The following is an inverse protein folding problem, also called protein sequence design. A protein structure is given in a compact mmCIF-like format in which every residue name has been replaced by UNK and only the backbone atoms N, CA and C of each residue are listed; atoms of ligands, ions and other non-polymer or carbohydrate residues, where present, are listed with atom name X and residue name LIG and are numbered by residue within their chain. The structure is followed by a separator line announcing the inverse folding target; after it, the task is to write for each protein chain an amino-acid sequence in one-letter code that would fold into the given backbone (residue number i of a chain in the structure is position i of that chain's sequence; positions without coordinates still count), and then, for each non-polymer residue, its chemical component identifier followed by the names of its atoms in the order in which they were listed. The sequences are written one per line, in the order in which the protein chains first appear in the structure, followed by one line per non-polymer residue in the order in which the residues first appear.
data_IF_801240233083
#
_entry.id   IF_801240233083
#
_cell.length_a   1.000
_cell.length_b   1.000
_cell.length_c   1.000
_cell.angle_alpha   90.00
_cell.angle_beta   90.00
_cell.angle_gamma   90.00
#
_symmetry.space_group_name_H-M   'P 1'
#
loop_
_entity.id
_entity.type
_entity.pdbx_description
1 polymer ?
#
# COMPACT_ATOMS: atom_id res chain seq x y z
N UNK A 1 0.52 -7.60 7.20
CA UNK A 1 1.07 -6.58 8.18
C UNK A 1 -0.17 -6.41 9.47
N UNK A 2 0.02 -6.71 10.38
CA UNK A 2 -0.72 -6.79 11.51
C UNK A 2 -1.19 -5.13 12.16
N UNK A 3 0.27 -4.54 11.98
CA UNK A 3 -0.16 -2.70 12.52
C UNK A 3 -0.89 -2.13 11.62
N UNK A 4 -0.93 -2.38 10.42
CA UNK A 4 -1.82 -0.95 9.43
C UNK A 4 -3.48 -1.55 9.35
N UNK A 5 -3.96 -2.49 9.58
CA UNK A 5 -5.63 -2.60 9.67
C UNK A 5 -5.83 -2.44 8.14
N UNK A 6 -5.22 -2.42 7.12
CA UNK A 6 -5.95 -1.45 5.91
C UNK A 6 -6.45 -2.52 5.50
N UNK A 7 -7.79 -2.34 5.10
CA UNK A 7 -8.72 -3.62 4.63
C UNK A 7 -8.99 -3.57 2.98
N UNK A 8 -8.37 -1.93 2.50
CA UNK A 8 -9.09 -1.59 0.91
C UNK A 8 -7.75 -0.63 0.79
N UNK A 9 -7.77 -0.43 -0.64
CA UNK A 9 -6.99 0.62 -0.89
C UNK A 9 -7.72 1.19 -2.36
N UNK A 10 -7.42 2.76 -2.26
CA UNK A 10 -7.97 3.43 -3.47
C UNK A 10 -6.92 4.51 -4.36
N UNK A 11 -6.68 4.12 -5.11
CA UNK A 11 -5.53 5.34 -5.88
C UNK A 11 -6.60 6.22 -7.20
N UNK A 12 -6.41 7.08 -7.11
CA UNK A 12 -6.93 8.17 -8.16
C UNK A 12 -5.81 8.70 -9.05
N UNK A 13 -5.76 8.26 -9.87
CA UNK A 13 -4.72 9.57 -11.35
C UNK A 13 -4.84 10.44 -11.49
N UNK A 14 -5.15 11.11 -11.12
CA UNK A 14 -5.50 13.02 -11.06
C UNK A 14 -4.77 13.36 -12.10
N UNK A 15 -3.64 13.01 -12.85
CA UNK A 15 -2.89 13.94 -13.47
C UNK A 15 -1.66 13.12 -14.28
N UNK A 16 -1.59 12.70 -15.60
CA UNK A 16 -0.95 11.68 -16.24
C UNK A 16 -0.91 12.58 -17.61
N UNK A 17 0.67 12.84 -18.33
CA UNK A 17 1.02 13.32 -19.17
C UNK A 17 2.27 12.64 -19.91
N UNK A 18 2.57 12.21 -21.41
CA UNK A 18 3.69 11.46 -21.49
C UNK A 18 4.01 9.88 -21.18
N UNK A 19 2.66 9.51 -20.51
CA UNK A 19 3.01 8.09 -20.05
C UNK A 19 2.53 7.03 -21.24
N UNK A 20 2.80 5.88 -21.60
CA UNK A 20 2.30 4.95 -22.40
C UNK A 20 1.31 3.91 -21.50
N UNK A 21 0.43 2.70 -22.43
CA UNK A 21 -0.51 2.11 -21.73
C UNK A 21 0.47 1.49 -20.47
N UNK A 22 0.28 1.64 -18.98
CA UNK A 22 0.13 1.08 -18.11
C UNK A 22 -1.04 0.35 -17.11
N UNK A 23 -0.60 -0.41 -16.48
CA UNK A 23 -1.53 -1.26 -16.55
C UNK A 23 -1.63 -1.70 -15.11
N UNK A 24 -2.02 -1.76 -13.95
CA UNK A 24 -1.82 -2.37 -12.44
C UNK A 24 -2.67 -3.64 -12.69
N UNK A 25 -2.15 -4.67 -11.77
CA UNK A 25 -2.29 -6.50 -12.28
C UNK A 25 -2.47 -6.87 -10.61
N UNK A 26 -3.22 -7.56 -10.43
CA UNK A 26 -3.61 -8.45 -9.39
C UNK A 26 -3.86 -9.70 -9.12
N UNK A 27 -2.83 -10.17 -8.40
CA UNK A 27 -3.40 -11.69 -7.92
C UNK A 27 -4.08 -11.95 -6.67
N UNK A 28 -4.30 -12.76 -5.99
CA UNK A 28 -4.92 -13.31 -4.86
C UNK A 28 -4.37 -14.79 -4.23
N UNK A 29 -3.97 -15.22 -3.11
CA UNK A 29 -4.07 -16.27 -2.47
C UNK A 29 -5.23 -16.79 -2.14
N UNK A 30 -5.26 -18.22 -2.81
CA UNK A 30 -6.77 -19.22 -2.72
C UNK A 30 -6.72 -20.28 -1.53
N UNK A 31 -7.54 -20.57 -1.50
CA UNK A 31 -8.21 -22.01 -1.08
C UNK A 31 -7.94 -23.22 -2.23
N UNK A 32 -7.65 -24.48 -1.79
CA UNK A 32 -7.47 -25.33 -2.90
C UNK A 32 -8.85 -25.74 -2.93
N UNK A 33 -9.62 -25.54 -4.62
CA UNK A 33 -10.92 -26.45 -5.06
C UNK A 33 -10.88 -27.36 -3.93
N UNK A 34 -12.40 -27.29 -3.84
CA UNK A 34 -13.05 -28.61 -3.41
C UNK A 34 -13.77 -29.08 -4.36
N UNK A 35 -13.74 -30.80 -4.13
CA UNK A 35 -14.27 -31.63 -5.19
C UNK A 35 -13.65 -31.82 -6.66
N UNK A 36 -12.32 -31.37 -6.68
CA UNK A 36 -11.73 -31.86 -7.91
C UNK A 36 -11.72 -33.19 -8.15
N UNK A 37 -11.20 -34.19 -9.23
CA UNK A 37 -10.60 -35.31 -9.31
C UNK A 37 -9.49 -36.07 -9.15
N UNK A 38 -8.50 -36.60 -8.69
CA UNK A 38 -7.52 -36.75 -8.74
C UNK A 38 -6.49 -36.39 -9.91
N UNK A 39 -5.41 -36.32 -10.83
CA UNK A 39 -4.90 -36.23 -11.84
C UNK A 39 -6.03 -35.54 -12.90
N UNK A 40 -7.18 -34.48 -12.41
CA UNK A 40 -7.44 -33.75 -13.18
C UNK A 40 -6.97 -32.35 -13.73
N UNK A 41 -5.75 -32.43 -14.07
CA UNK A 41 -4.71 -31.18 -14.51
C UNK A 41 -5.56 -30.46 -15.22
N UNK A 42 -6.40 -30.90 -16.29
CA UNK A 42 -7.53 -30.05 -17.45
C UNK A 42 -8.73 -28.98 -16.60
N UNK A 43 -9.04 -29.88 -16.11
CA UNK A 43 -10.27 -29.21 -15.60
C UNK A 43 -10.03 -28.05 -14.20
N UNK A 44 -8.74 -28.68 -13.75
CA UNK A 44 -8.38 -27.69 -12.57
C UNK A 44 -7.36 -26.38 -13.10
N UNK A 45 -7.10 -26.73 -14.24
CA UNK A 45 -6.15 -25.51 -14.84
C UNK A 45 -7.79 -24.88 -15.55
N UNK A 46 -8.71 -25.36 -16.05
CA UNK A 46 -9.55 -24.62 -16.97
C UNK A 46 -10.41 -23.83 -16.26
N UNK A 47 -10.85 -24.30 -14.61
CA UNK A 47 -11.84 -23.98 -14.38
C UNK A 47 -11.16 -22.60 -13.16
N UNK A 48 -10.15 -23.29 -12.55
CA UNK A 48 -9.67 -22.82 -11.20
C UNK A 48 -8.34 -21.47 -11.73
N UNK A 49 -8.02 -22.14 -13.03
CA UNK A 49 -6.32 -21.26 -12.80
C UNK A 49 -4.82 -22.20 -12.24
N UNK A 50 -5.52 -23.07 -11.53
CA UNK A 50 -4.19 -23.59 -11.08
C UNK A 50 -3.96 -24.84 -11.63
N UNK A 51 -2.22 -24.94 -11.30
CA UNK A 51 -2.08 -26.32 -11.58
C UNK A 51 -0.99 -27.30 -10.89
N UNK A 52 -0.98 -28.53 -10.68
CA UNK A 52 -0.11 -29.52 -9.34
C UNK A 52 1.07 -28.43 -9.50
N UNK A 53 1.42 -28.92 -8.49
CA UNK A 53 2.95 -28.44 -7.69
C UNK A 53 2.77 -26.56 -8.25
N UNK A 54 2.03 -25.70 -8.30
CA UNK A 54 1.96 -24.75 -8.44
C UNK A 54 1.60 -23.59 -7.36
N UNK A 55 1.87 -22.62 -6.97
CA UNK A 55 1.50 -21.92 -5.63
C UNK A 55 -0.27 -21.61 -5.75
N UNK A 56 -1.20 -21.91 -4.99
CA UNK A 56 -2.43 -21.40 -4.59
C UNK A 56 -2.72 -19.98 -4.89
N UNK A 57 -2.27 -19.29 -6.29
CA UNK A 57 -2.30 -18.09 -6.53
C UNK A 57 -3.27 -18.00 -7.98
N UNK A 58 -4.56 -17.03 -7.78
CA UNK A 58 -5.26 -16.69 -8.51
C UNK A 58 -5.18 -15.37 -9.02
N UNK A 59 -4.66 -14.97 -10.72
CA UNK A 59 -4.68 -13.57 -11.17
C UNK A 59 -5.99 -13.28 -11.56
N UNK A 60 -6.44 -12.01 -10.46
CA UNK A 60 -7.65 -11.54 -10.66
C UNK A 60 -7.86 -10.72 -12.01
N UNK A 61 -6.59 -10.00 -12.76
CA UNK A 61 -6.63 -9.56 -13.71
C UNK A 61 -5.93 -8.88 -13.80
N UNK A 62 -6.52 -7.81 -15.11
CA UNK A 62 -5.33 -6.01 -14.88
C UNK A 62 -6.09 -5.42 -15.45
N UNK A 63 -6.03 -3.76 -15.02
CA UNK A 63 -6.61 -2.93 -15.66
C UNK A 63 -6.00 -1.67 -15.57
N UNK A 64 -5.69 -1.04 -16.74
CA UNK A 64 -5.10 0.37 -17.09
C UNK A 64 -5.19 1.43 -16.35
N UNK A 65 -4.31 1.66 -15.90
CA UNK A 65 -3.74 3.18 -15.13
C UNK A 65 -4.12 4.34 -16.07
N UNK A 66 -5.11 5.05 -16.35
CA UNK A 66 -5.17 6.40 -17.18
C UNK A 66 -5.24 7.52 -16.25
N UNK A 67 -4.60 8.66 -16.92
CA UNK A 67 -5.18 9.99 -16.07
C UNK A 67 -6.93 10.20 -16.13
N UNK A 68 -7.33 10.50 -14.54
CA UNK A 68 -8.98 10.68 -14.01
C UNK A 68 -9.18 9.32 -13.78
N UNK A 69 -8.66 7.81 -13.41
CA UNK A 69 -9.11 6.96 -13.49
C UNK A 69 -8.92 6.65 -11.57
N UNK A 70 -10.26 6.20 -11.02
CA UNK A 70 -10.18 5.69 -9.68
C UNK A 70 -10.35 4.66 -9.73
N UNK A 71 -9.57 3.91 -8.90
CA UNK A 71 -9.65 2.35 -8.47
C UNK A 71 -9.20 2.09 -7.25
N UNK A 72 -10.74 1.27 -6.69
CA UNK A 72 -10.60 0.86 -5.67
C UNK A 72 -10.25 -0.71 -5.40
N UNK A 73 -9.99 -0.95 -4.45
CA UNK A 73 -9.64 -2.71 -3.95
C UNK A 73 -9.49 -3.13 -2.71
N UNK A 74 -9.54 -4.38 -2.13
CA UNK A 74 -9.60 -5.13 -1.05
C UNK A 74 -7.91 -5.09 -0.84
N UNK A 75 -7.61 -5.23 0.20
CA UNK A 75 -6.01 -5.03 0.62
C UNK A 75 -5.57 -6.47 0.76
N UNK A 76 -6.54 -7.27 0.55
CA UNK A 76 -6.26 -9.11 0.22
C UNK A 76 -5.52 -9.46 -1.25
N UNK A 77 -5.80 -8.18 -2.07
CA UNK A 77 -5.22 -8.26 -3.56
C UNK A 77 -3.59 -7.85 -3.50
N UNK A 78 -2.40 -8.50 -3.74
CA UNK A 78 -1.64 -8.44 -4.00
C UNK A 78 -1.29 -8.00 -5.25
N UNK A 79 -0.60 -6.24 -5.71
CA UNK A 79 -1.19 -5.76 -6.93
C UNK A 79 0.23 -5.02 -7.33
N UNK A 80 0.55 -5.05 -8.58
CA UNK A 80 1.74 -4.36 -9.41
C UNK A 80 1.71 -3.79 -10.38
N UNK A 81 2.17 -2.72 -10.47
CA UNK A 81 2.62 -2.01 -11.92
C UNK A 81 3.34 -2.47 -12.71
N UNK A 82 2.35 -2.84 -14.19
CA UNK A 82 3.32 -3.25 -15.28
C UNK A 82 4.12 -2.27 -15.47
N UNK A 83 5.31 -2.71 -16.12
CA UNK A 83 6.23 -2.13 -16.92
C UNK A 83 5.46 -0.97 -17.90
N UNK A 84 5.95 -0.03 -18.20
CA UNK A 84 5.73 1.32 -18.68
C UNK A 84 6.73 2.10 -19.26
N UNK A 85 6.25 2.83 -20.82
CA UNK A 85 7.48 3.57 -21.20
C UNK A 85 6.65 4.80 -21.93
N UNK A 86 7.88 5.97 -22.14
CA UNK A 86 7.05 7.31 -22.14
C UNK A 86 6.48 7.54 -23.85
N UNK A 87 5.44 8.06 -24.03
CA UNK A 87 4.67 7.76 -25.55
C UNK A 87 5.92 8.13 -26.44
N UNK A 88 6.34 9.98 -25.87
CA UNK A 88 7.76 10.61 -26.74
C UNK A 88 9.08 10.31 -25.82
N UNK A 89 9.81 9.27 -26.06
CA UNK A 89 11.15 9.47 -25.30
C UNK A 89 11.73 10.46 -25.19
N UNK A 90 11.72 11.67 -25.82
CA UNK A 90 12.60 13.21 -25.95
C UNK A 90 11.88 13.89 -25.06
N UNK A 91 10.60 13.48 -24.09
CA UNK A 91 10.32 14.74 -23.77
C UNK A 91 10.39 13.95 -21.96
N UNK A 92 9.82 14.34 -21.11
CA UNK A 92 9.69 13.74 -19.67
C UNK A 92 8.48 13.94 -19.92
N UNK A 93 8.01 12.85 -18.84
CA UNK A 93 6.68 12.57 -18.57
C UNK A 93 6.39 12.36 -17.15
N UNK A 94 4.94 12.26 -16.76
CA UNK A 94 4.75 12.44 -15.50
C UNK A 94 3.43 11.58 -14.93
N UNK A 95 3.53 11.02 -13.98
CA UNK A 95 1.77 10.63 -13.25
C UNK A 95 2.24 10.70 -11.76
N UNK A 96 0.81 11.66 -11.67
CA UNK A 96 0.61 11.92 -10.16
C UNK A 96 -0.59 11.20 -9.80
N UNK A 97 -0.59 10.48 -8.31
CA UNK A 97 -1.24 9.48 -7.80
C UNK A 97 -1.98 10.21 -6.44
N UNK A 98 -3.03 9.98 -5.84
CA UNK A 98 -3.49 10.03 -4.93
C UNK A 98 -4.09 8.85 -3.89
N UNK A 99 -3.87 8.10 -3.03
CA UNK A 99 -3.27 6.98 -2.70
C UNK A 99 -4.18 7.00 -1.22
N UNK A 100 -5.40 6.59 -1.24
CA UNK A 100 -6.31 6.67 0.13
C UNK A 100 -6.62 5.03 0.82
N UNK A 101 -6.38 5.15 2.02
CA UNK A 101 -6.23 3.40 2.95
C UNK A 101 -7.37 3.52 3.76
N UNK A 102 -8.33 2.64 3.46
CA UNK A 102 -9.27 2.40 4.25
C UNK A 102 -8.81 1.60 5.86
N UNK A 103 -8.47 1.93 6.68
CA UNK A 103 -8.12 0.86 7.39
C UNK A 103 -9.22 0.58 8.34
N UNK A 104 -9.61 -0.93 8.63
CA UNK A 104 -10.91 -1.80 9.77
C UNK A 104 -11.47 -0.53 10.74
N UNK A 105 -12.70 -0.55 10.14
CA UNK A 105 -13.12 0.61 11.10
C UNK A 105 -13.50 -0.43 12.56
N UNK A 106 -13.96 -1.47 12.51
CA UNK A 106 -13.48 -2.48 14.09
C UNK A 106 -12.79 -2.32 14.99
N UNK A 107 -11.74 -1.49 14.21
CA UNK A 107 -10.46 -1.55 15.09
C UNK A 107 -10.10 -0.14 15.41
N UNK A 108 -9.78 0.38 16.31
CA UNK A 108 -9.24 1.75 16.95
C UNK A 108 -7.87 1.66 16.96
N UNK A 109 -7.54 2.15 16.16
CA UNK A 109 -5.95 2.55 15.96
C UNK A 109 -5.70 3.91 16.02
N UNK A 110 -4.75 4.32 16.83
CA UNK A 110 -3.93 5.55 16.83
C UNK A 110 -4.09 6.14 15.44
N UNK A 111 -4.43 7.64 15.70
CA UNK A 111 -4.76 8.65 14.55
C UNK A 111 -4.39 10.18 14.80
N UNK A 112 -4.54 10.76 13.93
CA UNK A 112 -4.38 12.22 14.01
C UNK A 112 -5.54 13.04 14.91
N UNK A 113 -6.05 12.42 15.73
CA UNK A 113 -6.83 12.87 16.62
C UNK A 113 -6.25 12.38 17.93
N UNK A 114 -5.78 11.67 18.66
CA UNK A 114 -4.91 11.54 19.46
C UNK A 114 -3.34 11.72 19.86
N UNK A 115 -2.69 11.87 18.59
CA UNK A 115 -1.35 11.81 17.94
C UNK A 115 -0.85 13.26 17.24
N UNK A 116 -0.23 14.45 18.46
CA UNK A 116 -0.25 15.13 17.57
C UNK A 116 0.92 15.30 16.81
N UNK A 117 0.97 16.65 16.36
CA UNK A 117 1.69 16.80 14.64
C UNK A 117 3.28 16.32 15.25
N UNK A 118 3.89 15.10 14.58
CA UNK A 118 5.54 14.58 14.38
C UNK A 118 6.03 15.26 13.40
N UNK A 119 5.98 16.33 12.63
CA UNK A 119 6.78 17.34 12.27
C UNK A 119 6.62 18.84 12.93
N UNK A 120 8.01 19.17 13.49
CA UNK A 120 8.21 20.38 13.72
C UNK A 120 7.34 21.71 13.37
N UNK A 121 7.44 21.80 12.16
CA UNK A 121 6.76 22.94 11.03
C UNK A 121 5.27 23.10 11.80
N UNK A 122 4.71 21.61 11.52
CA UNK A 122 3.52 21.49 11.69
C UNK A 122 2.82 21.89 13.05
N UNK A 123 3.82 21.32 13.88
CA UNK A 123 3.62 21.50 15.75
C UNK A 123 3.33 23.16 15.65
N UNK A 124 4.28 24.02 15.11
CA UNK A 124 4.15 25.34 15.55
C UNK A 124 3.20 26.03 14.84
N UNK A 125 2.42 25.30 13.61
CA UNK A 125 1.28 25.87 12.92
C UNK A 125 0.19 25.66 14.01
N UNK A 126 -0.14 24.38 14.42
CA UNK A 126 -0.95 23.65 15.63
C UNK A 126 -0.81 24.79 16.83
N UNK A 127 0.26 24.82 17.15
CA UNK A 127 0.62 25.95 18.41
C UNK A 127 -0.04 27.52 18.04
N UNK A 128 -0.17 27.96 17.24
CA UNK A 128 -0.39 29.18 16.11
C UNK A 128 -1.84 28.91 16.44
N UNK A 129 -2.32 28.18 16.13
CA UNK A 129 -4.20 27.94 16.04
C UNK A 129 -4.40 26.93 16.86
N UNK A 130 -4.41 26.71 17.99
CA UNK A 130 -5.05 26.01 18.98
C UNK A 130 -5.90 26.97 19.75
N UNK A 131 -5.32 28.39 19.75
CA UNK A 131 -6.20 29.35 20.61
C UNK A 131 -5.54 29.10 22.05
N UNK A 132 -6.10 29.58 23.05
CA UNK A 132 -5.38 30.17 24.67
C UNK A 132 -4.46 30.54 24.62
N UNK A 133 -3.63 30.73 25.80
CA UNK A 133 -2.09 31.69 25.83
C UNK A 133 -1.29 30.71 24.97
N UNK A 134 -0.93 29.95 24.56
CA UNK A 134 0.01 29.61 23.08
C UNK A 134 -0.13 30.42 22.11
N UNK A 135 -1.52 30.40 22.13
CA UNK A 135 -1.77 31.37 20.21
C UNK A 135 -1.06 32.71 20.65
N UNK A 136 -1.22 33.39 21.67
CA UNK A 136 -0.29 34.93 21.95
C UNK A 136 0.96 35.15 21.87
N UNK A 137 2.03 34.06 22.01
CA UNK A 137 3.05 33.94 22.12
C UNK A 137 3.77 34.37 20.71
N UNK A 138 4.85 35.28 20.86
CA UNK A 138 5.11 35.49 19.19
C UNK A 138 5.85 34.09 18.62
N UNK A 139 6.06 34.16 17.10
CA UNK A 139 5.99 33.10 16.90
C UNK A 139 7.74 32.05 17.19
N UNK A 140 8.66 33.22 17.40
CA UNK A 140 9.78 32.33 18.10
C UNK A 140 9.94 31.70 19.39
N UNK A 141 9.09 32.40 20.18
CA UNK A 141 8.64 31.53 21.32
C UNK A 141 8.07 30.39 20.91
N UNK A 142 7.13 30.09 20.13
CA UNK A 142 6.83 28.64 19.67
C UNK A 142 7.52 27.64 19.03
N UNK A 143 8.65 28.05 18.56
CA UNK A 143 9.81 27.72 17.88
C UNK A 143 10.63 26.94 18.88
N UNK A 144 10.83 27.85 19.83
CA UNK A 144 11.62 27.31 21.00
C UNK A 144 10.85 26.55 21.37
N UNK A 145 9.97 26.45 22.10
CA UNK A 145 9.03 25.39 22.56
C UNK A 145 8.82 24.17 21.79
N UNK A 146 8.50 24.27 20.71
CA UNK A 146 8.46 23.29 19.94
C UNK A 146 9.71 22.19 19.48
N UNK A 147 11.09 23.14 19.24
CA UNK A 147 12.15 22.24 19.54
C UNK A 147 12.96 21.73 20.90
N UNK A 148 12.00 22.30 21.85
CA UNK A 148 12.25 21.39 23.22
C UNK A 148 11.34 20.18 22.90
N UNK A 149 10.29 19.83 22.21
CA UNK A 149 9.40 19.08 22.45
C UNK A 149 10.55 17.39 21.42
N UNK A 150 10.52 17.10 22.36
CA UNK A 150 11.25 15.73 22.16
C UNK A 150 10.44 14.76 21.03
N UNK A 151 9.48 14.51 21.49
CA UNK A 151 8.38 13.71 20.13
C UNK A 151 8.24 14.50 18.75
N UNK A 152 8.76 15.04 18.17
CA UNK A 152 8.95 15.66 16.95
C UNK A 152 9.81 15.12 15.86
N UNK A 153 10.18 14.77 14.93
CA UNK A 153 11.36 14.37 13.94
C UNK A 153 11.68 15.40 12.62
N UNK A 154 12.43 15.67 12.34
CA UNK A 154 12.93 16.78 11.26
C UNK A 154 12.45 15.41 9.68
N UNK A 155 12.61 16.59 8.93
CA UNK A 155 12.48 16.18 7.75
C UNK A 155 13.35 14.57 7.06
N UNK A 156 14.39 14.84 7.33
CA UNK A 156 15.60 13.34 7.34
C UNK A 156 15.22 12.49 7.42
N UNK A 157 14.99 12.59 9.06
CA UNK A 157 14.37 11.41 10.38
C UNK A 157 13.01 10.93 9.82
N UNK A 158 12.32 11.54 9.09
CA UNK A 158 10.80 11.02 8.37
C UNK A 158 11.19 9.84 7.13
N UNK A 159 12.32 10.81 6.62
CA UNK A 159 12.68 9.73 5.62
C UNK A 159 13.64 8.73 5.75
N UNK A 160 14.32 9.03 6.50
CA UNK A 160 14.76 7.27 7.22
C UNK A 160 14.01 6.36 7.51
N UNK A 161 13.45 6.73 8.89
CA UNK A 161 11.60 5.82 9.01
C UNK A 161 10.99 5.25 7.74
N UNK A 162 10.73 5.98 6.98
CA UNK A 162 10.16 6.07 5.61
C UNK A 162 11.06 4.73 4.53
N UNK A 163 12.04 5.02 4.88
CA UNK A 163 12.79 3.54 4.13
C UNK A 163 12.74 2.67 4.63
N UNK A 164 13.24 2.38 6.06
CA UNK A 164 13.46 1.26 6.84
C UNK A 164 11.73 0.79 6.90
N UNK A 165 10.62 1.24 6.81
CA UNK A 165 9.19 1.17 6.40
C UNK A 165 8.92 0.40 5.52
N UNK A 166 9.77 0.85 4.45
CA UNK A 166 9.88 0.30 2.82
C UNK A 166 10.40 -1.00 2.69
N UNK A 167 11.04 -0.75 3.52
CA UNK A 167 12.15 -2.57 3.89
C UNK A 167 11.69 -3.36 4.53
N UNK A 168 10.90 -2.97 5.69
CA UNK A 168 10.29 -4.09 6.31
C UNK A 168 8.77 -4.37 5.54
N UNK A 169 8.17 -3.59 4.81
CA UNK A 169 7.42 -4.14 3.98
C UNK A 169 8.17 -5.00 2.81
N UNK A 170 8.46 -4.23 1.98
CA UNK A 170 9.70 -5.72 1.01
C UNK A 170 9.83 -6.74 1.88
N UNK A 171 10.34 -7.34 2.82
CA UNK A 171 10.60 -8.01 3.75
C UNK A 171 9.38 -9.16 3.97
N UNK A 172 8.66 -8.30 4.54
CA UNK A 172 6.63 -8.95 4.51
C UNK A 172 6.36 -9.47 3.49
N UNK A 173 6.25 -9.16 2.49
CA UNK A 173 5.87 -9.30 1.00
C UNK A 173 7.01 -10.82 0.48
N UNK A 174 7.93 -10.57 1.04
CA UNK A 174 8.89 -12.05 0.56
C UNK A 174 8.66 -12.84 1.71
N UNK A 175 8.00 -12.61 2.85
CA UNK A 175 7.64 -13.81 3.48
C UNK A 175 6.26 -14.41 3.06
N UNK A 176 5.36 -13.82 2.52
CA UNK A 176 4.51 -14.13 2.37
C UNK A 176 4.55 -14.93 0.86
N UNK A 177 5.55 -14.57 0.43
CA UNK A 177 5.87 -15.10 -1.09
C UNK A 177 6.58 -16.36 -0.92
N UNK A 178 7.78 -16.62 -0.12
CA UNK A 178 9.30 -17.54 -0.19
C UNK A 178 8.70 -18.42 1.26
N UNK A 179 8.23 -17.71 2.00
CA UNK A 179 8.26 -17.87 3.33
C UNK A 179 7.28 -19.48 3.46
N UNK A 180 6.04 -18.92 4.79
CA UNK A 180 5.08 -19.99 5.12
C UNK A 180 3.49 -18.83 5.16
N UNK A 181 3.37 -18.06 4.26
CA UNK A 181 2.64 -17.26 3.68
C UNK A 181 1.89 -17.41 2.61
N UNK A 182 0.46 -17.44 2.97
CA UNK A 182 -0.40 -17.70 1.89
C UNK A 182 0.17 -17.69 0.57
N UNK A 183 0.55 -16.91 -0.12
CA UNK A 183 1.19 -17.12 -1.50
C UNK A 183 2.47 -18.32 -1.53
N UNK A 184 2.92 -18.41 -0.91
CA UNK A 184 3.90 -20.04 -0.75
C UNK A 184 3.48 -21.14 -1.08
N UNK A 185 1.86 -21.48 -0.55
CA UNK A 185 1.31 -22.55 -0.44
C UNK A 185 1.19 -23.50 -1.51
N UNK A 186 1.69 -24.33 -2.02
CA UNK A 186 1.75 -25.10 -3.34
C UNK A 186 0.08 -26.01 -3.68
N UNK A 187 -0.57 -25.61 -4.62
CA UNK A 187 -1.63 -26.89 -5.02
C UNK A 187 -0.89 -28.47 -4.91
N UNK A 188 -1.49 -29.23 -3.80
CA UNK A 188 -0.92 -30.32 -4.22
C UNK A 188 -2.45 -31.46 -4.69
N UNK A 189 -1.98 -31.77 -5.58
CA UNK A 189 -3.08 -32.81 -5.85
C UNK A 189 -3.21 -34.23 -5.36
N UNK A 190 -2.26 -34.62 -4.44
CA UNK A 190 -1.92 -36.03 -4.21
C UNK A 190 -2.33 -36.41 -2.75
N UNK A 191 -2.76 -35.25 -2.00
CA UNK A 191 -2.66 -35.26 -0.73
C UNK A 191 -4.62 -35.30 -0.14
N UNK A 192 -5.36 -35.64 -1.41
CA UNK A 192 -6.71 -36.32 -1.22
C UNK A 192 -7.03 -37.23 -1.77
#
# INVERSE_FOLDING_TARGET
MSNERIVASGIYYYDEENIGESRLTFRTAVLPPENYHNSDYAGTRQVWGLQDDEPLIQNVGSLETKGGRCIAFPNIFQHRVAPFSLVDKTKTGHRKILALFLVDPNFRIPSTSTVAPQQKELLVEVLETCGGHMAKLPTELLQIIAGKITRTMTRAEAFAYREELMDERTRSVKEQEFGQGGFSIRFNMCEH
#
